data_IF_121436115998
#
_entry.id   IF_121436115998
#
_cell.length_a   1.000
_cell.length_b   1.000
_cell.length_c   1.000
_cell.angle_alpha   90.00
_cell.angle_beta   90.00
_cell.angle_gamma   90.00
#
_symmetry.space_group_name_H-M   'P 1'
#
loop_
_entity.id
_entity.type
_entity.pdbx_description
1 polymer ?
#
# COMPACT_ATOMS: atom_id res chain seq x y z
N UNK A 1 2.84 14.48 16.01
CA UNK A 1 2.36 13.19 15.21
C UNK A 1 3.32 13.42 14.13
N UNK A 2 3.62 12.12 13.77
CA UNK A 2 4.78 11.45 12.90
C UNK A 2 3.48 11.25 11.83
N UNK A 3 3.95 11.19 10.76
CA UNK A 3 3.20 10.60 9.22
C UNK A 3 3.82 9.13 9.26
N UNK A 4 3.64 7.93 8.67
CA UNK A 4 3.61 7.19 7.91
C UNK A 4 2.97 6.56 6.78
N UNK A 5 3.70 5.74 6.15
CA UNK A 5 2.97 5.38 4.89
C UNK A 5 3.01 3.81 5.29
N UNK A 6 2.26 3.26 4.70
CA UNK A 6 1.82 1.60 5.17
C UNK A 6 1.49 1.48 3.32
N UNK A 7 2.58 0.35 2.97
CA UNK A 7 2.22 0.26 1.72
C UNK A 7 2.21 -1.07 1.53
N UNK A 8 0.97 -1.39 0.14
CA UNK A 8 0.84 -3.07 -0.07
C UNK A 8 1.33 -3.46 -1.29
N UNK A 9 1.83 -4.36 -1.54
CA UNK A 9 3.17 -4.78 -2.81
C UNK A 9 2.15 -6.04 -3.44
N UNK A 10 1.82 -5.75 -5.20
CA UNK A 10 1.59 -6.70 -5.40
C UNK A 10 2.70 -7.55 -6.20
N UNK A 11 3.89 -7.45 -5.72
CA UNK A 11 5.14 -7.94 -5.94
C UNK A 11 6.43 -6.81 -5.20
N UNK A 12 7.41 -7.62 -4.84
CA UNK A 12 8.61 -6.97 -3.95
C UNK A 12 8.45 -6.81 -2.83
N UNK A 13 7.48 -7.79 -1.99
CA UNK A 13 7.22 -8.19 -0.86
C UNK A 13 7.09 -9.95 -0.75
N UNK A 14 7.56 -10.70 0.75
CA UNK A 14 7.26 -11.86 0.97
C UNK A 14 5.93 -12.38 0.69
N UNK A 15 5.66 -13.51 0.11
CA UNK A 15 4.31 -13.57 -0.07
C UNK A 15 3.68 -13.69 1.13
N UNK A 16 2.35 -13.56 1.16
CA UNK A 16 1.49 -13.58 2.44
C UNK A 16 1.10 -15.19 2.60
N UNK A 17 0.42 -15.27 4.27
CA UNK A 17 0.12 -16.47 4.59
C UNK A 17 -1.09 -16.78 3.87
N UNK A 18 -2.10 -15.87 3.27
CA UNK A 18 -3.55 -16.30 2.55
C UNK A 18 -2.91 -15.78 0.82
N UNK A 19 -2.09 -16.09 0.42
CA UNK A 19 -1.95 -15.79 -0.63
C UNK A 19 -2.84 -16.14 -1.95
N UNK A 20 -3.80 -16.39 -2.05
CA UNK A 20 -4.91 -16.58 -3.17
C UNK A 20 -4.95 -14.96 -3.58
N UNK A 21 -4.76 -15.34 -5.22
CA UNK A 21 -5.03 -14.03 -5.79
C UNK A 21 -6.37 -13.11 -5.90
N UNK A 22 -6.59 -12.27 -5.82
CA UNK A 22 -8.02 -11.26 -5.77
C UNK A 22 -8.90 -11.78 -6.90
N UNK A 23 -8.52 -11.66 -8.04
CA UNK A 23 -8.84 -12.45 -8.90
C UNK A 23 -10.06 -13.49 -8.88
N UNK A 24 -9.34 -14.67 -8.19
CA UNK A 24 -9.80 -15.73 -7.86
C UNK A 24 -10.76 -15.64 -6.50
N UNK A 25 -10.92 -14.99 -6.05
CA UNK A 25 -12.05 -14.28 -5.01
C UNK A 25 -13.34 -14.09 -4.92
N UNK A 26 -14.61 -14.99 -4.58
CA UNK A 26 -15.93 -15.05 -4.64
C UNK A 26 -15.94 -13.36 -4.64
N UNK A 27 -17.82 -12.70 -5.15
CA UNK A 27 -17.80 -11.41 -5.18
C UNK A 27 -17.82 -11.09 -3.21
N UNK A 28 -18.69 -12.22 -2.44
CA UNK A 28 -18.60 -12.14 -1.00
C UNK A 28 -17.48 -11.65 -0.56
N UNK A 29 -16.09 -12.68 -0.46
CA UNK A 29 -15.05 -12.59 0.06
C UNK A 29 -14.25 -11.23 -0.42
N UNK A 30 -14.46 -10.20 -1.82
CA UNK A 30 -14.30 -9.05 -1.89
C UNK A 30 -14.83 -7.92 -1.51
N UNK A 31 -16.31 -8.02 -1.51
CA UNK A 31 -16.90 -7.54 -0.66
C UNK A 31 -16.82 -7.29 1.36
N UNK A 32 -16.29 -8.41 1.35
CA UNK A 32 -15.75 -8.59 3.05
C UNK A 32 -14.34 -7.72 3.23
N UNK A 33 -13.76 -8.27 2.14
CA UNK A 33 -12.56 -7.26 2.16
C UNK A 33 -12.48 -5.68 2.31
N UNK A 34 -13.12 -5.03 1.13
CA UNK A 34 -13.47 -3.78 0.81
C UNK A 34 -14.18 -2.98 2.50
N UNK A 35 -14.74 -3.57 2.87
CA UNK A 35 -15.70 -3.43 3.77
C UNK A 35 -14.66 -3.38 5.28
N UNK A 36 -14.10 -4.71 5.55
CA UNK A 36 -13.29 -4.41 6.49
C UNK A 36 -12.05 -2.97 6.18
N UNK A 37 -11.52 -2.56 4.67
CA UNK A 37 -10.74 -1.36 5.06
C UNK A 37 -11.12 -0.30 4.62
N UNK A 38 -13.13 -0.15 4.51
CA UNK A 38 -13.78 0.99 4.86
C UNK A 38 -13.70 1.54 6.56
N UNK A 39 -13.98 0.11 6.89
CA UNK A 39 -14.23 0.53 8.48
C UNK A 39 -13.11 0.91 9.14
N UNK A 40 -11.81 0.00 8.57
CA UNK A 40 -10.74 0.36 9.17
C UNK A 40 -10.55 1.65 8.78
N UNK A 41 -10.63 2.37 7.61
CA UNK A 41 -10.27 3.69 7.23
C UNK A 41 -11.63 4.73 8.30
N UNK A 42 -12.86 4.49 8.50
CA UNK A 42 -13.86 4.98 9.09
C UNK A 42 -13.25 5.63 10.40
N UNK A 43 -12.63 4.40 11.62
CA UNK A 43 -12.28 4.05 12.97
C UNK A 43 -11.04 5.09 12.82
N UNK A 44 -10.17 5.47 11.39
CA UNK A 44 -8.75 5.86 11.92
C UNK A 44 -9.41 7.70 11.34
N UNK A 45 -10.16 7.88 10.69
CA UNK A 45 -10.92 9.30 10.52
C UNK A 45 -11.32 9.57 12.07
N UNK A 46 -12.08 8.78 12.81
CA UNK A 46 -12.22 9.28 14.35
C UNK A 46 -11.56 9.02 14.80
N UNK A 47 -10.68 8.96 15.13
CA UNK A 47 -9.24 8.80 15.66
C UNK A 47 -8.69 10.43 15.19
N UNK A 48 -8.43 10.87 14.31
CA UNK A 48 -8.07 11.63 13.54
C UNK A 48 -6.65 11.02 13.15
N UNK A 49 -6.44 10.10 12.96
CA UNK A 49 -5.22 9.11 12.47
C UNK A 49 -5.21 8.85 10.68
N UNK A 50 -6.40 9.14 10.40
CA UNK A 50 -6.57 8.97 8.89
C UNK A 50 -6.14 9.69 7.91
N UNK A 51 -5.59 10.14 6.96
CA UNK A 51 -5.01 11.11 5.70
C UNK A 51 -5.30 11.03 4.84
N UNK A 52 -4.90 9.67 4.11
CA UNK A 52 -5.21 9.13 2.78
C UNK A 52 -4.93 7.84 2.32
N UNK A 53 -5.92 7.17 1.23
CA UNK A 53 -5.66 5.83 1.10
C UNK A 53 -5.63 5.99 -0.41
N UNK A 54 -5.00 5.22 -1.00
CA UNK A 54 -5.22 4.84 -2.83
C UNK A 54 -5.22 3.31 -2.78
N UNK A 55 -5.33 2.76 -3.68
CA UNK A 55 -5.31 1.09 -4.62
C UNK A 55 -5.41 1.69 -5.99
N UNK A 56 -4.22 1.19 -6.39
CA UNK A 56 -4.02 0.37 -7.86
C UNK A 56 -4.14 -0.65 -8.23
N UNK A 57 -4.23 -0.31 -9.83
CA UNK A 57 -4.36 -1.61 -10.63
C UNK A 57 -3.22 -2.31 -11.11
N UNK A 58 -2.66 -3.85 -11.37
CA UNK A 58 -1.91 -4.24 -11.19
C UNK A 58 -0.91 -3.74 -12.24
N UNK A 59 -0.97 -2.89 -12.65
CA UNK A 59 -0.20 -2.17 -14.22
C UNK A 59 0.85 -1.42 -13.57
N UNK A 60 1.93 -0.97 -14.43
CA UNK A 60 2.76 -0.04 -14.18
C UNK A 60 3.90 0.36 -14.97
N UNK A 61 3.95 1.25 -15.75
CA UNK A 61 5.03 1.63 -16.56
C UNK A 61 6.01 2.52 -16.24
N UNK A 62 7.50 2.07 -16.18
CA UNK A 62 8.68 3.09 -15.55
C UNK A 62 8.89 3.40 -16.91
N UNK A 63 9.20 5.17 -16.33
CA UNK A 63 9.35 6.07 -17.46
C UNK A 63 10.82 6.53 -17.28
N UNK A 64 11.81 6.88 -18.17
CA UNK A 64 12.99 7.85 -17.79
C UNK A 64 13.14 8.67 -19.45
N UNK A 65 13.92 10.00 -18.53
CA UNK A 65 14.63 10.50 -19.69
C UNK A 65 15.87 10.16 -20.02
N UNK A 66 16.24 9.39 -21.46
CA UNK A 66 17.95 9.89 -21.84
C UNK A 66 18.19 10.65 -22.23
N UNK A 67 18.20 11.82 -22.33
CA UNK A 67 19.07 13.53 -22.08
C UNK A 67 19.23 13.33 -23.71
N UNK A 68 17.99 12.60 -24.95
CA UNK A 68 18.98 12.82 -26.53
C UNK A 68 17.44 13.14 -27.37
N UNK A 69 16.87 14.34 -26.31
CA UNK A 69 15.90 15.21 -27.00
C UNK A 69 14.65 14.54 -27.74
N UNK A 70 14.52 13.40 -27.52
CA UNK A 70 13.64 12.49 -28.02
C UNK A 70 12.06 11.84 -26.75
N UNK A 71 11.25 11.26 -27.23
CA UNK A 71 10.33 10.86 -26.19
C UNK A 71 11.14 10.02 -25.00
N UNK A 72 10.52 9.92 -23.64
CA UNK A 72 10.93 9.42 -22.93
C UNK A 72 10.81 7.71 -22.84
N UNK A 73 12.01 6.84 -22.78
CA UNK A 73 12.13 5.67 -22.87
C UNK A 73 11.09 4.87 -21.39
N UNK A 74 10.53 3.80 -22.35
CA UNK A 74 9.72 3.02 -21.43
C UNK A 74 9.91 1.56 -21.10
N UNK A 75 9.43 0.49 -20.39
CA UNK A 75 9.87 -0.25 -19.97
C UNK A 75 8.33 -1.17 -20.30
N UNK A 76 7.17 -0.38 -20.74
CA UNK A 76 5.61 -0.88 -21.08
C UNK A 76 5.25 -1.72 -19.78
N UNK A 77 3.73 -1.77 -19.80
CA UNK A 77 2.89 -1.81 -18.61
C UNK A 77 2.85 -3.18 -17.84
N UNK A 78 3.42 -4.40 -18.38
CA UNK A 78 3.49 -5.49 -17.96
C UNK A 78 4.22 -5.52 -16.97
N UNK A 79 4.01 -6.04 -15.53
CA UNK A 79 3.88 -6.40 -14.51
C UNK A 79 5.05 -7.64 -14.12
N UNK A 80 4.92 -8.50 -14.72
CA UNK A 80 6.03 -9.75 -14.23
C UNK A 80 6.87 -9.86 -13.79
N UNK A 81 7.91 -8.79 -14.19
CA UNK A 81 9.31 -8.84 -13.63
C UNK A 81 9.24 -7.53 -13.21
N UNK A 82 8.46 -6.94 -12.31
CA UNK A 82 8.61 -5.68 -11.56
C UNK A 82 8.02 -5.90 -10.32
N UNK A 83 8.46 -5.05 -9.86
CA UNK A 83 7.93 -5.04 -8.31
C UNK A 83 6.81 -3.66 -8.15
N UNK A 84 5.39 -4.12 -8.15
CA UNK A 84 4.39 -3.15 -7.69
C UNK A 84 3.98 -3.06 -6.45
N UNK A 85 3.63 -1.79 -6.44
CA UNK A 85 2.60 -1.30 -5.22
C UNK A 85 1.55 -1.50 -5.47
N UNK A 86 0.60 -2.23 -4.39
CA UNK A 86 -0.50 -2.19 -4.61
C UNK A 86 -1.93 -1.48 -4.37
N UNK A 87 -1.14 -0.36 -3.23
CA UNK A 87 -1.93 0.74 -2.65
C UNK A 87 -1.29 1.22 -1.51
N UNK A 88 -1.42 2.40 -0.92
CA UNK A 88 -1.17 3.28 0.13
C UNK A 88 -1.95 3.46 1.47
N UNK A 89 -1.64 3.63 2.07
CA UNK A 89 -2.12 4.76 3.49
C UNK A 89 -1.46 5.42 3.86
N UNK A 90 -2.02 6.68 4.43
CA UNK A 90 -0.97 8.24 4.57
C UNK A 90 -1.46 7.59 6.29
N UNK A 91 -0.94 7.64 7.35
CA UNK A 91 -1.54 7.65 8.94
C UNK A 91 -0.32 8.90 9.77
N UNK A 92 -1.17 9.64 10.53
CA UNK A 92 -0.27 10.39 11.42
C UNK A 92 -0.65 9.62 12.63
N UNK A 93 0.36 9.44 13.47
CA UNK A 93 0.20 8.82 14.70
C UNK A 93 0.95 9.25 15.58
N UNK A 94 1.06 9.00 17.22
CA UNK A 94 1.68 9.98 17.77
C UNK A 94 3.16 9.04 17.98
N UNK A 95 3.37 7.50 17.83
CA UNK A 95 4.56 6.91 17.80
C UNK A 95 4.38 5.78 16.38
N UNK A 96 5.87 5.52 16.12
CA UNK A 96 6.47 4.66 15.67
C UNK A 96 5.60 2.94 15.80
N UNK A 97 4.97 2.78 17.21
CA UNK A 97 5.18 1.57 17.51
C UNK A 97 2.82 1.38 17.36
N UNK A 98 2.77 3.17 17.18
CA UNK A 98 1.31 2.39 16.89
C UNK A 98 1.56 2.54 15.26
N UNK A 99 2.50 2.94 14.37
CA UNK A 99 2.29 2.68 12.96
C UNK A 99 2.21 1.26 12.64
N UNK A 100 3.05 0.49 13.63
CA UNK A 100 3.57 -0.79 13.42
C UNK A 100 2.00 -2.06 13.93
N UNK A 101 1.52 -1.05 14.80
CA UNK A 101 0.07 -1.71 15.35
C UNK A 101 -0.98 -1.41 14.13
N UNK A 102 -1.47 -0.57 13.48
CA UNK A 102 -2.23 -0.52 12.26
C UNK A 102 -1.72 -1.41 11.08
N UNK A 103 -0.18 -1.19 11.03
CA UNK A 103 -0.07 -1.73 10.27
C UNK A 103 -0.31 -3.67 10.61
N UNK A 104 -0.42 -4.21 11.67
CA UNK A 104 -0.74 -5.47 11.92
C UNK A 104 -2.08 -5.60 11.31
N UNK A 105 -2.62 -4.76 11.74
CA UNK A 105 -4.45 -4.85 12.01
C UNK A 105 -4.60 -4.57 10.25
N UNK A 106 -4.58 -3.88 9.89
CA UNK A 106 -4.08 -3.77 8.02
C UNK A 106 -4.12 -4.85 7.23
N UNK A 107 -3.06 -5.62 8.00
CA UNK A 107 -2.60 -6.87 7.20
C UNK A 107 -3.88 -8.12 7.43
N UNK A 108 -4.19 -8.04 8.36
CA UNK A 108 -5.16 -9.13 9.09
C UNK A 108 -6.78 -8.70 8.47
N UNK A 109 -6.86 -8.14 7.34
CA UNK A 109 -7.59 -8.00 6.18
C UNK A 109 -8.32 -9.52 5.81
N UNK A 110 -9.61 -9.87 5.59
CA UNK A 110 -10.13 -10.89 5.00
C UNK A 110 -9.57 -11.00 3.61
N UNK A 111 -9.19 -12.08 3.49
CA UNK A 111 -8.90 -12.84 2.09
C UNK A 111 -9.80 -13.65 1.50
N UNK A 112 -9.35 -15.08 0.64
CA UNK A 112 -10.03 -16.01 0.23
C UNK A 112 -10.08 -16.76 1.22
N UNK A 113 -12.01 -17.01 1.32
CA UNK A 113 -12.10 -18.29 2.43
C UNK A 113 -12.68 -17.28 3.64
N UNK A 114 -12.57 -16.12 3.70
CA UNK A 114 -13.08 -15.32 4.77
C UNK A 114 -11.65 -15.05 5.54
N UNK A 115 -10.54 -15.68 5.69
CA UNK A 115 -9.48 -16.04 6.32
C UNK A 115 -8.47 -14.86 5.92
N UNK A 116 -7.64 -14.05 7.36
CA UNK A 116 -7.06 -13.22 7.36
C UNK A 116 -5.91 -13.47 6.14
N UNK A 117 -5.53 -12.36 5.40
CA UNK A 117 -4.29 -12.04 4.41
C UNK A 117 -2.87 -12.83 5.04
N UNK A 118 -2.64 -11.55 6.39
CA UNK A 118 -1.51 -11.58 6.72
C UNK A 118 -0.56 -11.44 5.83
N UNK A 119 -0.89 -10.42 5.23
CA UNK A 119 0.41 -10.19 4.02
C UNK A 119 1.53 -9.55 4.99
N UNK A 120 2.59 -8.94 4.07
CA UNK A 120 3.30 -8.31 4.38
C UNK A 120 3.39 -6.52 4.27
N UNK A 121 3.05 -5.73 5.26
CA UNK A 121 3.03 -4.26 4.64
C UNK A 121 4.58 -3.86 4.97
N UNK A 122 4.88 -2.72 3.67
CA UNK A 122 6.15 -2.07 4.21
C UNK A 122 5.78 -0.87 5.08
N UNK A 123 6.07 -0.46 6.46
CA UNK A 123 5.77 0.72 7.02
C UNK A 123 7.04 2.05 6.79
N UNK A 124 6.58 3.08 6.19
CA UNK A 124 8.13 4.07 5.66
C UNK A 124 7.79 5.24 6.69
N UNK A 125 8.62 5.90 7.17
CA UNK A 125 8.14 7.24 7.80
C UNK A 125 8.70 8.18 6.55
N UNK A 126 7.89 9.32 7.03
CA UNK A 126 7.95 10.60 6.21
C UNK A 126 9.17 10.70 6.54
N UNK A 127 9.43 11.66 5.52
CA UNK A 127 10.63 13.03 5.99
C UNK A 127 10.00 13.87 6.82
N UNK A 128 10.61 14.31 8.24
CA UNK A 128 10.15 15.06 8.84
C UNK A 128 10.25 16.57 8.61
N UNK A 129 11.36 17.12 7.52
CA UNK A 129 11.31 18.22 7.09
C UNK A 129 12.06 17.62 5.46
N UNK A 130 11.66 18.02 4.65
CA UNK A 130 12.41 18.10 2.99
C UNK A 130 13.54 18.52 3.24
N UNK A 131 14.90 17.85 2.53
CA UNK A 131 15.99 18.44 2.50
C UNK A 131 16.16 20.06 2.23
N UNK A 132 16.98 20.58 3.11
CA UNK A 132 17.30 22.03 2.93
C UNK A 132 18.56 22.25 2.38
N UNK A 133 18.42 22.72 0.95
CA UNK A 133 19.52 23.38 0.49
C UNK A 133 20.25 24.41 1.02
N UNK A 134 21.42 24.71 1.88
CA UNK A 134 21.89 25.98 2.23
C UNK A 134 22.87 26.54 1.60
N UNK A 135 22.42 27.80 1.17
CA UNK A 135 23.79 28.54 0.22
C UNK A 135 24.56 28.90 1.75
#
# INVERSE_FOLDING_TARGET
MAKYLLLKHYRGAPAAVNDVPMEQWTPEEVSAHVQYMRDFAARLEGTGEFVDAQAFSPEGTFVRYDGEGRPPVTDGPFAETKDLIAGWMVIDVETYERALELAGELSAAPGAGGKPIHEWLEVRPFLAEPPTVTE
#
